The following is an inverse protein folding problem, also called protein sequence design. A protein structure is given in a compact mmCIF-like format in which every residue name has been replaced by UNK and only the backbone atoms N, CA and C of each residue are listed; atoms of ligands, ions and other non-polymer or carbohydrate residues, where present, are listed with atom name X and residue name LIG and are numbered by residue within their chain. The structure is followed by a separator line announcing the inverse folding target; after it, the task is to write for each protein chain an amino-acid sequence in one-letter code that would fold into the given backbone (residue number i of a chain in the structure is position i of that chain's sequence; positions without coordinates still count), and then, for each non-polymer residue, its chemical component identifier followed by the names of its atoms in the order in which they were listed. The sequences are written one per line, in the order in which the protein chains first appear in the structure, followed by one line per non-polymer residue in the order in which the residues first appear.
data_IF_178658939224
#
_entry.id   IF_178658939224
#
_cell.length_a   1.000
_cell.length_b   1.000
_cell.length_c   1.000
_cell.angle_alpha   90.00
_cell.angle_beta   90.00
_cell.angle_gamma   90.00
#
_symmetry.space_group_name_H-M   'P 1'
#
loop_
_entity.id
_entity.type
_entity.pdbx_description
1 polymer ?
#
# COMPACT_ATOMS: atom_id res chain seq x y z
N UNK A 1 -0.63 -19.56 -5.32
CA UNK A 1 -1.33 -18.17 -6.33
C UNK A 1 -2.94 -17.95 -5.45
N UNK A 2 -3.20 -18.70 -5.45
CA UNK A 2 -4.92 -18.87 -4.53
C UNK A 2 -5.19 -18.06 -3.37
N UNK A 3 -4.18 -17.51 -3.02
CA UNK A 3 -4.25 -16.39 -1.98
C UNK A 3 -4.20 -15.18 -2.39
N UNK A 4 -3.48 -14.82 -3.53
CA UNK A 4 -3.84 -13.53 -4.58
C UNK A 4 -5.53 -13.36 -4.99
N UNK A 5 -5.83 -14.26 -5.63
CA UNK A 5 -7.49 -14.40 -5.90
C UNK A 5 -8.74 -14.32 -4.61
N UNK A 6 -8.04 -14.86 -3.30
CA UNK A 6 -8.33 -14.37 -2.16
C UNK A 6 -8.50 -13.00 -1.71
N UNK A 7 -7.55 -13.01 -1.37
CA UNK A 7 -7.32 -11.03 -0.84
C UNK A 7 -8.43 -10.29 -2.27
N UNK A 8 -8.62 -10.17 -3.49
CA UNK A 8 -9.25 -9.82 -3.92
C UNK A 8 -10.51 -9.86 -4.07
N UNK A 9 -11.06 -11.35 -3.85
CA UNK A 9 -12.03 -11.58 -3.80
C UNK A 9 -13.00 -10.95 -2.67
N UNK A 10 -12.78 -11.35 -1.38
CA UNK A 10 -12.70 -10.82 -0.16
C UNK A 10 -12.30 -8.92 0.30
N UNK A 11 -11.88 -8.36 -0.83
CA UNK A 11 -11.93 -6.95 -0.82
C UNK A 11 -12.83 -6.40 -1.85
N UNK A 12 -13.29 -7.65 -2.65
CA UNK A 12 -14.45 -6.90 -3.81
C UNK A 12 -15.41 -5.78 -3.16
N UNK A 13 -16.01 -6.01 -2.08
CA UNK A 13 -16.72 -5.04 -1.82
C UNK A 13 -16.34 -3.49 -1.43
N UNK A 14 -15.31 -3.19 -1.24
CA UNK A 14 -14.23 -2.07 -0.88
C UNK A 14 -13.97 -1.30 -2.04
N UNK A 15 -13.73 -2.27 -3.42
CA UNK A 15 -13.63 -1.41 -4.59
C UNK A 15 -14.22 -0.34 -5.44
N UNK A 16 -15.59 -0.51 -4.52
CA UNK A 16 -16.06 0.92 -5.33
C UNK A 16 -16.07 2.21 -4.60
N UNK A 17 -15.87 2.25 -3.30
CA UNK A 17 -15.17 3.27 -2.77
C UNK A 17 -14.02 3.42 -2.82
N UNK A 18 -13.06 2.75 -2.21
CA UNK A 18 -11.39 3.35 -1.96
C UNK A 18 -11.21 3.25 -3.82
N UNK A 19 -11.53 2.91 -4.93
CA UNK A 19 -10.64 3.61 -6.42
C UNK A 19 -11.27 4.41 -6.35
N UNK A 20 -12.47 4.97 -6.39
CA UNK A 20 -12.55 7.08 -6.81
C UNK A 20 -12.37 7.72 -6.06
N UNK A 21 -12.37 7.25 -4.44
CA UNK A 21 -11.43 7.87 -3.52
C UNK A 21 -10.27 8.08 -3.76
N UNK A 22 -9.40 7.13 -4.32
CA UNK A 22 -7.84 7.40 -4.63
C UNK A 22 -7.78 8.21 -5.62
N UNK A 23 -8.60 7.93 -6.65
CA UNK A 23 -8.84 8.71 -7.71
C UNK A 23 -9.25 10.18 -7.33
N UNK A 24 -10.21 10.39 -7.07
CA UNK A 24 -10.31 11.64 -6.33
C UNK A 24 -9.27 12.54 -5.68
N UNK A 25 -8.55 11.88 -4.81
CA UNK A 25 -6.89 12.51 -3.89
C UNK A 25 -6.13 12.91 -4.61
N UNK A 26 -5.74 11.71 -5.99
CA UNK A 26 -4.63 11.81 -7.07
C UNK A 26 -5.00 12.51 -7.66
N UNK A 27 -6.23 13.06 -8.78
CA UNK A 27 -6.80 14.61 -9.18
C UNK A 27 -6.38 15.89 -8.71
N UNK A 28 -6.27 15.83 -7.31
CA UNK A 28 -6.92 17.35 -6.72
C UNK A 28 -5.67 17.15 -5.76
N UNK A 29 -4.45 17.39 -6.33
CA UNK A 29 -2.94 17.30 -5.58
C UNK A 29 -3.09 19.03 -4.56
N UNK A 30 -3.92 20.38 -5.05
CA UNK A 30 -3.94 21.16 -4.66
C UNK A 30 -4.87 21.28 -2.88
N UNK A 31 -5.81 20.39 -2.66
CA UNK A 31 -6.41 19.69 -1.96
C UNK A 31 -6.29 18.73 -0.54
N UNK A 32 -5.15 18.04 -1.35
CA UNK A 32 -4.45 16.85 -0.40
C UNK A 32 -3.16 16.78 -1.15
N UNK A 33 -2.06 16.53 0.62
CA UNK A 33 -0.81 16.28 0.62
C UNK A 33 -0.48 15.25 0.07
N UNK A 34 0.54 15.04 -0.26
CA UNK A 34 1.49 14.23 -0.45
C UNK A 34 0.78 12.56 0.56
N UNK A 35 1.33 13.50 1.53
CA UNK A 35 1.53 11.85 2.98
C UNK A 35 -0.21 11.91 3.30
N UNK A 36 -1.13 12.72 3.01
CA UNK A 36 -2.88 12.60 2.85
C UNK A 36 -2.83 11.24 2.01
N UNK A 37 -1.87 11.17 0.74
CA UNK A 37 -2.38 10.21 -0.62
C UNK A 37 -1.75 9.30 -0.07
N UNK A 38 -0.28 9.66 0.53
CA UNK A 38 0.53 7.95 0.70
C UNK A 38 -0.33 6.89 2.38
N UNK A 39 -0.99 8.44 3.45
CA UNK A 39 -1.50 7.38 4.59
C UNK A 39 -2.58 6.49 3.23
N UNK A 40 -3.72 7.61 2.44
CA UNK A 40 -4.73 6.33 2.25
C UNK A 40 -4.22 5.33 1.63
N UNK A 41 -3.07 5.19 0.47
CA UNK A 41 -2.71 4.06 -0.35
C UNK A 41 -1.98 3.16 0.54
N UNK A 42 -1.51 3.32 2.15
CA UNK A 42 -0.78 2.53 3.08
C UNK A 42 -2.09 2.01 3.52
N UNK A 43 -2.98 2.62 4.31
CA UNK A 43 -4.16 2.06 4.53
C UNK A 43 -4.60 1.22 3.81
N UNK A 44 -5.27 1.27 2.44
CA UNK A 44 -5.54 -0.20 1.33
C UNK A 44 -4.80 -1.13 0.98
N UNK A 45 -3.53 -0.87 1.49
CA UNK A 45 -2.16 -1.77 1.31
C UNK A 45 -2.41 -3.07 2.98
N UNK A 46 -2.76 -2.16 4.18
CA UNK A 46 -3.09 -2.44 5.24
C UNK A 46 -4.45 -3.60 5.08
N UNK A 47 -5.28 -3.27 4.57
CA UNK A 47 -6.55 -3.78 4.42
C UNK A 47 -6.23 -5.05 3.34
N UNK A 48 -5.23 -5.11 2.41
CA UNK A 48 -5.06 -6.27 1.94
C UNK A 48 -4.47 -7.46 2.39
N UNK A 49 -3.34 -6.66 3.52
CA UNK A 49 -2.54 -7.66 4.27
C UNK A 49 -2.97 -8.53 5.49
N UNK A 50 -3.97 -7.48 6.33
CA UNK A 50 -5.34 -7.64 7.22
C UNK A 50 -5.46 -9.12 6.02
N UNK A 51 -6.49 -9.12 5.43
CA UNK A 51 -7.67 -9.84 4.51
C UNK A 51 -6.52 -11.10 4.22
N UNK A 52 -5.50 -10.88 3.20
CA UNK A 52 -4.41 -11.89 3.13
C UNK A 52 -4.25 -12.74 4.91
N UNK A 53 -4.12 -12.46 5.68
CA UNK A 53 -3.53 -12.83 6.71
C UNK A 53 -1.76 -12.63 6.56
N UNK A 54 -0.89 -11.69 5.94
CA UNK A 54 0.00 -11.52 6.24
C UNK A 54 0.48 -10.60 6.42
N UNK A 55 1.82 -11.11 7.26
CA UNK A 55 2.62 -10.21 8.57
C UNK A 55 4.29 -10.23 8.05
N UNK A 56 4.28 -8.75 7.88
CA UNK A 56 5.76 -8.42 7.34
C UNK A 56 6.24 -8.47 8.35
N UNK A 57 7.58 -9.42 8.43
CA UNK A 57 8.74 -9.14 9.57
C UNK A 57 9.95 -7.92 8.95
N UNK A 58 10.21 -7.07 8.99
CA UNK A 58 11.41 -6.36 8.93
C UNK A 58 12.68 -5.96 9.94
N UNK A 59 13.61 -6.09 8.83
CA UNK A 59 15.27 -6.38 9.95
C UNK A 59 15.72 -4.87 9.48
N UNK A 60 16.96 -4.94 10.00
CA UNK A 60 17.71 -3.61 9.56
C UNK A 60 17.24 -2.18 9.29
N UNK A 61 16.10 -1.97 10.07
CA UNK A 61 15.53 -0.48 9.98
C UNK A 61 16.57 0.56 10.17
N UNK A 62 17.98 0.28 11.45
CA UNK A 62 18.81 0.53 12.21
C UNK A 62 19.45 1.06 11.36
N UNK A 63 19.40 0.65 9.47
CA UNK A 63 20.33 1.29 8.44
C UNK A 63 19.29 2.34 7.59
N UNK A 64 18.50 2.36 7.97
CA UNK A 64 17.73 3.12 6.54
C UNK A 64 17.80 4.88 7.43
N UNK A 65 18.11 5.49 6.65
CA UNK A 65 18.16 7.07 6.64
C UNK A 65 17.21 7.50 7.74
N UNK A 66 16.83 8.47 8.31
CA UNK A 66 15.91 9.05 9.58
C UNK A 66 15.63 10.21 9.06
N UNK A 67 16.29 10.84 8.14
CA UNK A 67 16.09 12.38 7.25
C UNK A 67 16.86 12.20 6.01
N UNK A 68 15.95 13.04 5.26
CA UNK A 68 15.68 13.26 3.70
C UNK A 68 15.67 11.96 2.83
N UNK A 69 15.34 11.80 1.62
CA UNK A 69 14.72 10.75 0.93
C UNK A 69 16.03 9.66 0.46
N UNK A 70 15.81 8.29 0.09
CA UNK A 70 16.67 7.00 -0.24
C UNK A 70 16.04 6.55 -0.74
N UNK A 71 17.06 5.99 -1.85
CA UNK A 71 16.59 5.19 -2.79
C UNK A 71 16.27 3.46 -2.38
N UNK A 72 15.07 2.30 -2.74
CA UNK A 72 15.41 1.44 -1.91
C UNK A 72 15.95 0.51 -3.82
N UNK A 73 16.60 -0.33 -3.98
CA UNK A 73 17.09 -1.49 -4.75
C UNK A 73 16.39 -2.18 -4.39
N UNK A 74 15.25 -2.90 -3.87
CA UNK A 74 14.75 -4.31 -3.91
C UNK A 74 15.21 -5.23 -5.16
N UNK A 75 15.10 -6.37 -4.75
CA UNK A 75 15.14 -7.73 -6.09
C UNK A 75 13.93 -7.47 -6.25
N UNK A 76 13.08 -8.14 -7.53
CA UNK A 76 11.36 -8.17 -7.95
C UNK A 76 11.65 -9.56 -7.77
N UNK A 77 10.74 -10.55 -6.90
CA UNK A 77 10.93 -11.93 -6.71
C UNK A 77 9.76 -12.06 -6.16
N UNK A 78 8.87 -11.32 -5.01
CA UNK A 78 7.28 -11.30 -4.79
C UNK A 78 6.80 -11.16 -5.66
N UNK A 79 5.70 -11.80 -5.97
CA UNK A 79 3.87 -10.86 -7.01
C UNK A 79 3.95 -9.65 -6.36
N UNK A 80 3.91 -9.20 -5.22
CA UNK A 80 3.86 -8.28 -4.17
C UNK A 80 5.05 -7.05 -3.97
N UNK A 81 6.34 -7.27 -4.50
CA UNK A 81 7.19 -6.44 -4.83
C UNK A 81 6.91 -5.04 -5.33
#
# INVERSE_FOLDING_TARGET
MLKLFYVIFMNLHRAPYIIPLMRNRANHPERYTVEQRYALVRHTIYLMNRTGKITTKAFGLENLPKEGGYLMCPNHQGKYD
#
